data_IF_673349793912
#
_entry.id   IF_673349793912
#
_cell.length_a   1.000
_cell.length_b   1.000
_cell.length_c   1.000
_cell.angle_alpha   90.00
_cell.angle_beta   90.00
_cell.angle_gamma   90.00
#
_symmetry.space_group_name_H-M   'P 1'
#
loop_
_entity.id
_entity.type
_entity.pdbx_description
1 polymer ?
#
# COMPACT_ATOMS: atom_id res chain seq x y z
N UNK A 1 -17.37 23.41 22.07
CA UNK A 1 -16.87 22.46 23.19
C UNK A 1 -17.91 21.21 23.59
N UNK A 2 -16.64 20.45 23.81
CA UNK A 2 -16.87 18.97 24.25
C UNK A 2 -17.61 18.86 25.63
N UNK A 3 -18.83 17.90 24.88
CA UNK A 3 -20.08 17.07 26.07
C UNK A 3 -19.15 16.07 26.16
N UNK A 4 -19.47 15.75 27.30
CA UNK A 4 -19.60 14.08 27.58
C UNK A 4 -20.26 13.11 28.01
N UNK A 5 -21.50 13.49 27.64
CA UNK A 5 -23.01 13.25 27.24
C UNK A 5 -24.07 13.15 26.02
N UNK A 6 -22.61 13.53 25.32
CA UNK A 6 -23.15 13.83 23.67
C UNK A 6 -23.69 12.84 23.00
N UNK A 7 -24.97 12.65 22.87
CA UNK A 7 -25.76 11.57 22.15
C UNK A 7 -25.12 10.84 20.80
N UNK A 8 -25.16 9.54 21.08
CA UNK A 8 -24.55 8.52 19.85
C UNK A 8 -24.74 9.30 18.66
N UNK A 9 -23.53 8.78 17.49
CA UNK A 9 -23.60 9.50 16.56
C UNK A 9 -24.05 8.55 15.33
N UNK A 10 -25.32 8.62 15.35
CA UNK A 10 -26.81 7.45 14.82
C UNK A 10 -26.77 7.33 13.10
N UNK A 11 -26.61 8.84 12.62
CA UNK A 11 -26.20 9.00 11.26
C UNK A 11 -25.00 8.45 10.44
N UNK A 12 -24.14 9.08 11.42
CA UNK A 12 -22.99 8.41 10.92
C UNK A 12 -22.06 7.06 11.14
N UNK A 13 -22.87 6.37 12.10
CA UNK A 13 -22.66 4.84 12.50
C UNK A 13 -23.37 3.72 11.04
N UNK A 14 -24.97 4.24 11.05
CA UNK A 14 -25.52 3.65 9.86
C UNK A 14 -25.22 4.34 8.67
N UNK A 15 -24.06 5.63 8.07
CA UNK A 15 -23.13 5.60 7.16
C UNK A 15 -21.92 4.65 6.89
N UNK A 16 -21.91 4.51 8.07
CA UNK A 16 -20.39 3.62 8.20
C UNK A 16 -20.65 2.06 7.71
N UNK A 17 -21.52 1.65 8.35
CA UNK A 17 -22.13 0.52 8.33
C UNK A 17 -22.77 0.01 6.43
N UNK A 18 -22.95 0.76 6.20
CA UNK A 18 -23.66 1.19 4.69
C UNK A 18 -22.17 1.17 3.70
N UNK A 19 -21.89 1.83 4.33
CA UNK A 19 -20.27 1.84 3.34
C UNK A 19 -18.78 0.84 3.83
N UNK A 20 -18.59 0.62 4.74
CA UNK A 20 -17.71 -0.40 5.27
C UNK A 20 -18.43 -1.56 5.39
N UNK A 21 -17.23 -2.72 5.63
CA UNK A 21 -17.69 -3.99 6.28
C UNK A 21 -17.28 -3.72 8.27
N UNK A 22 -18.63 -4.76 8.48
CA UNK A 22 -18.73 -4.17 10.34
C UNK A 22 -17.37 -4.80 11.07
N UNK A 23 -16.72 -5.34 10.20
CA UNK A 23 -15.74 -5.97 10.99
C UNK A 23 -14.13 -5.26 10.94
N UNK A 24 -14.57 -4.12 9.91
CA UNK A 24 -13.21 -3.05 9.84
C UNK A 24 -13.71 -1.70 9.96
N UNK A 25 -14.52 -1.31 10.81
CA UNK A 25 -15.22 -0.39 11.14
C UNK A 25 -14.25 -0.19 12.78
N UNK A 26 -13.78 -1.04 13.56
CA UNK A 26 -13.18 -0.97 14.65
C UNK A 26 -11.90 -0.30 14.25
N UNK A 27 -11.35 -0.59 13.25
CA UNK A 27 -9.90 -0.14 12.78
C UNK A 27 -10.23 1.45 12.31
N UNK A 28 -11.22 1.94 11.59
CA UNK A 28 -11.48 3.53 11.45
C UNK A 28 -11.51 3.79 12.32
N UNK A 29 -12.22 3.33 13.70
CA UNK A 29 -12.54 3.70 14.86
C UNK A 29 -11.05 4.10 15.64
N UNK A 30 -10.33 3.25 15.56
CA UNK A 30 -8.93 3.45 16.30
C UNK A 30 -8.38 4.41 15.55
N UNK A 31 -8.09 4.22 14.52
CA UNK A 31 -7.40 5.45 13.30
C UNK A 31 -8.03 6.47 13.17
N UNK A 32 -9.16 6.89 13.63
CA UNK A 32 -9.61 8.26 14.03
C UNK A 32 -9.40 8.84 15.30
N UNK A 33 -9.23 8.05 15.87
CA UNK A 33 -8.94 8.03 17.89
C UNK A 33 -7.58 8.30 17.54
N UNK A 34 -6.83 7.67 16.58
CA UNK A 34 -4.84 7.91 16.86
C UNK A 34 -4.88 9.28 16.43
N UNK A 35 -5.60 10.27 15.89
CA UNK A 35 -5.25 11.08 14.69
C UNK A 35 -5.97 12.28 15.76
N UNK A 36 -6.14 11.84 16.88
CA UNK A 36 -6.40 12.95 18.02
C UNK A 36 -5.67 13.48 18.91
N UNK A 37 -4.59 12.66 19.14
CA UNK A 37 -2.96 12.58 19.88
C UNK A 37 -1.98 12.62 19.15
N UNK A 38 -0.83 13.70 19.57
CA UNK A 38 0.44 13.83 18.68
C UNK A 38 1.49 13.09 19.26
N UNK A 39 1.02 11.46 18.71
CA UNK A 39 2.02 10.62 19.11
C UNK A 39 2.24 9.56 17.70
N UNK A 40 3.19 9.50 16.98
CA UNK A 40 3.45 8.04 15.94
C UNK A 40 3.58 7.16 16.25
N UNK A 41 2.91 6.23 17.92
CA UNK A 41 3.73 4.99 18.38
C UNK A 41 2.27 3.76 17.20
N UNK A 42 1.49 4.05 16.63
CA UNK A 42 0.93 2.93 16.21
C UNK A 42 1.65 2.83 14.85
N UNK A 43 2.56 3.82 13.92
CA UNK A 43 3.30 3.29 12.87
C UNK A 43 2.66 3.14 11.80
N UNK A 44 1.20 3.69 11.49
CA UNK A 44 0.01 3.47 10.82
C UNK A 44 -0.35 4.74 9.80
N UNK A 45 -0.29 4.56 8.23
CA UNK A 45 -1.27 4.93 7.60
C UNK A 45 -2.72 4.10 7.28
N UNK A 46 -3.73 5.09 6.75
CA UNK A 46 -4.83 4.61 6.71
C UNK A 46 -5.11 4.85 4.95
N UNK A 47 -5.70 3.63 4.26
CA UNK A 47 -6.05 3.87 2.70
C UNK A 47 -7.96 3.15 2.28
N UNK A 48 -8.60 4.18 2.16
CA UNK A 48 -9.81 3.61 1.96
C UNK A 48 -10.04 3.54 0.01
N UNK A 49 -10.12 2.32 -0.19
CA UNK A 49 -10.33 1.73 -1.40
C UNK A 49 -11.32 1.59 -1.67
N UNK A 50 -12.09 2.24 -3.00
CA UNK A 50 -13.53 1.81 -3.72
C UNK A 50 -13.16 1.63 -5.41
N UNK A 51 -15.05 1.81 -6.07
CA UNK A 51 -14.68 1.91 -7.17
C UNK A 51 -15.00 3.61 -7.53
N UNK A 52 -15.52 4.03 -6.81
CA UNK A 52 -16.15 5.52 -6.82
C UNK A 52 -17.40 5.29 -6.40
N UNK A 53 -18.00 7.02 -6.19
CA UNK A 53 -19.30 6.85 -5.66
C UNK A 53 -20.25 6.16 -5.01
N UNK A 54 -19.34 5.34 -3.74
CA UNK A 54 -19.69 4.71 -2.58
C UNK A 54 -20.02 6.28 -1.71
N UNK A 55 -19.20 6.94 -1.29
CA UNK A 55 -19.53 8.09 -0.40
C UNK A 55 -18.01 8.20 0.32
N UNK A 56 -16.60 7.80 -0.12
CA UNK A 56 -15.40 7.67 0.96
C UNK A 56 -15.14 9.30 1.33
N UNK A 57 -15.28 10.12 0.44
CA UNK A 57 -14.91 11.51 0.84
C UNK A 57 -16.12 12.06 1.65
N UNK A 58 -17.01 11.90 2.23
CA UNK A 58 -18.26 12.17 3.10
C UNK A 58 -16.91 12.02 4.79
N UNK A 59 -16.28 10.84 4.49
CA UNK A 59 -15.50 10.39 6.17
C UNK A 59 -14.70 11.98 6.01
N UNK A 60 -14.04 12.19 4.94
CA UNK A 60 -12.87 13.41 5.12
C UNK A 60 -13.75 15.03 5.30
N UNK A 61 -15.18 15.11 4.84
CA UNK A 61 -15.92 16.05 4.74
C UNK A 61 -16.60 16.34 6.31
N UNK A 62 -17.31 15.09 6.91
CA UNK A 62 -17.06 14.66 8.49
C UNK A 62 -15.74 15.35 9.32
N UNK A 63 -14.57 14.73 9.23
CA UNK A 63 -13.44 14.55 9.70
C UNK A 63 -13.17 16.38 9.67
N UNK A 64 -13.41 16.94 9.01
CA UNK A 64 -13.05 18.13 9.00
C UNK A 64 -13.67 18.76 10.03
N UNK A 65 -14.87 18.83 10.55
CA UNK A 65 -15.40 19.63 11.20
C UNK A 65 -14.80 18.86 12.90
N UNK A 66 -14.44 17.95 12.96
CA UNK A 66 -13.67 17.53 14.14
C UNK A 66 -12.16 18.19 14.19
N UNK A 67 -11.34 18.16 13.49
CA UNK A 67 -9.91 18.19 13.15
C UNK A 67 -9.73 19.80 13.35
N UNK A 68 -10.74 20.86 12.52
CA UNK A 68 -10.58 22.25 11.65
C UNK A 68 -9.52 22.45 11.15
N UNK A 69 -8.56 23.19 11.97
CA UNK A 69 -7.08 23.44 11.62
C UNK A 69 -6.07 22.85 11.77
N UNK A 70 -6.59 21.49 12.29
CA UNK A 70 -5.57 20.54 12.87
C UNK A 70 -5.25 19.44 11.75
N UNK A 71 -6.13 19.46 10.72
CA UNK A 71 -6.45 18.71 9.32
C UNK A 71 -6.13 19.66 8.00
N UNK A 72 -5.31 19.01 6.95
CA UNK A 72 -5.18 20.14 5.42
C UNK A 72 -5.54 18.77 4.78
N UNK A 73 -6.03 18.88 3.57
CA UNK A 73 -6.14 18.29 2.22
C UNK A 73 -4.84 18.58 1.54
N UNK A 74 -4.29 17.12 1.32
CA UNK A 74 -3.01 17.13 0.75
C UNK A 74 -2.57 16.02 -0.08
N UNK A 75 -1.91 16.10 -0.83
CA UNK A 75 -1.79 14.90 -2.15
C UNK A 75 -0.37 14.22 -1.24
N UNK A 76 -0.90 12.36 -0.86
CA UNK A 76 0.42 12.05 -0.86
C UNK A 76 1.71 11.84 -1.64
N UNK A 77 1.46 11.98 -2.74
CA UNK A 77 2.03 11.87 -3.73
C UNK A 77 3.19 13.03 -3.75
N UNK A 78 2.65 14.28 -3.99
CA UNK A 78 3.03 15.81 -3.52
C UNK A 78 4.19 15.57 -2.62
N UNK A 79 3.86 14.83 -1.24
CA UNK A 79 4.28 15.03 0.15
C UNK A 79 5.58 14.05 0.03
N UNK A 80 5.42 13.34 -0.90
CA UNK A 80 6.07 12.36 -1.18
C UNK A 80 7.48 12.50 -2.52
N UNK A 81 7.23 14.04 -3.29
CA UNK A 81 8.58 14.44 -3.94
C UNK A 81 9.12 15.79 -3.67
N UNK A 82 7.78 16.74 -2.77
CA UNK A 82 8.19 18.04 -2.47
C UNK A 82 8.85 18.52 -1.22
N UNK A 83 9.78 18.70 -0.35
CA UNK A 83 10.44 19.10 0.46
C UNK A 83 9.58 20.06 1.20
N UNK A 84 9.20 21.15 0.22
CA UNK A 84 8.35 22.13 0.60
C UNK A 84 7.05 22.27 1.03
N UNK A 85 6.53 20.92 0.69
CA UNK A 85 4.85 19.92 0.73
C UNK A 85 4.87 19.68 2.35
N UNK A 86 6.42 18.82 2.38
CA UNK A 86 6.22 18.33 4.30
C UNK A 86 6.34 19.31 5.21
N UNK A 87 7.08 20.72 4.75
CA UNK A 87 6.74 21.47 5.86
C UNK A 87 5.33 21.77 6.59
N UNK A 88 4.72 21.93 5.62
CA UNK A 88 2.93 22.66 5.40
C UNK A 88 2.06 21.18 6.36
N UNK A 89 2.98 20.28 7.06
CA UNK A 89 2.75 18.90 8.00
C UNK A 89 2.34 19.34 9.26
N UNK A 90 3.63 20.13 9.83
CA UNK A 90 3.80 20.82 11.15
C UNK A 90 2.52 21.06 11.55
N UNK A 91 2.21 21.38 12.48
CA UNK A 91 1.44 21.14 13.52
C UNK A 91 -0.07 20.43 13.18
N UNK A 92 0.33 19.73 12.11
CA UNK A 92 -1.47 19.34 11.42
C UNK A 92 -1.20 17.66 12.25
N UNK A 93 -2.30 17.64 12.36
CA UNK A 93 -2.70 16.01 12.97
C UNK A 93 -3.20 14.81 12.05
N UNK A 94 -4.00 15.77 10.98
CA UNK A 94 -4.63 14.46 9.97
C UNK A 94 -3.85 14.87 8.38
N UNK A 95 -3.65 14.61 7.69
CA UNK A 95 -3.35 15.03 6.13
C UNK A 95 -4.74 13.98 5.17
N UNK A 96 -5.38 14.64 4.60
CA UNK A 96 -6.45 13.51 3.85
C UNK A 96 -5.85 14.10 2.70
N UNK A 97 -5.78 12.71 1.67
CA UNK A 97 -5.45 12.76 0.48
C UNK A 97 -7.10 12.51 -0.66
N UNK A 98 -7.55 13.25 -1.04
CA UNK A 98 -9.14 12.69 -1.08
C UNK A 98 -9.31 11.88 -2.41
N UNK A 99 -8.42 12.30 -3.28
CA UNK A 99 -8.32 11.56 -4.50
C UNK A 99 -7.07 11.38 -5.35
N UNK A 100 -6.61 10.14 -4.38
CA UNK A 100 -5.30 9.66 -4.16
C UNK A 100 -5.09 9.01 -5.56
N UNK A 101 -4.34 9.64 -6.79
CA UNK A 101 -4.00 8.79 -7.91
C UNK A 101 -3.36 7.45 -7.60
N UNK A 102 -3.64 6.80 -8.15
CA UNK A 102 -3.44 5.43 -9.04
C UNK A 102 -1.65 5.27 -8.74
N UNK A 103 -1.33 6.31 -9.39
CA UNK A 103 -0.22 6.53 -9.57
C UNK A 103 1.19 6.07 -8.97
N UNK A 104 2.05 5.57 -9.31
CA UNK A 104 3.13 4.85 -7.86
C UNK A 104 3.84 5.96 -7.59
N UNK A 105 3.56 5.88 -6.28
CA UNK A 105 5.29 6.88 -5.14
C UNK A 105 6.50 6.42 -5.50
N UNK A 106 7.14 7.60 -6.39
CA UNK A 106 8.60 7.08 -7.11
C UNK A 106 9.38 7.06 -5.78
N UNK A 107 8.78 8.22 -4.30
CA UNK A 107 9.87 7.89 -3.44
C UNK A 107 9.14 7.72 -2.13
N UNK A 108 9.18 6.45 -1.51
CA UNK A 108 8.33 6.14 -0.45
C UNK A 108 8.76 6.58 1.18
N UNK A 109 10.34 7.00 1.32
CA UNK A 109 11.27 6.76 2.38
C UNK A 109 10.28 8.14 3.14
N UNK A 110 9.76 9.26 2.40
CA UNK A 110 9.06 10.68 3.36
C UNK A 110 8.00 9.66 3.94
N UNK A 111 7.24 9.34 3.33
CA UNK A 111 5.61 8.74 3.82
C UNK A 111 6.26 8.22 4.95
N UNK A 112 7.03 6.82 5.01
CA UNK A 112 7.44 6.20 5.68
C UNK A 112 7.71 7.20 7.05
N UNK A 113 8.86 7.94 6.72
CA UNK A 113 9.62 8.57 7.87
C UNK A 113 7.83 9.24 8.59
N UNK A 114 7.06 10.48 8.00
CA UNK A 114 5.80 10.70 8.72
C UNK A 114 5.45 9.46 9.30
N UNK A 115 5.40 8.91 9.03
CA UNK A 115 4.12 7.83 9.86
C UNK A 115 5.17 7.06 10.96
N UNK A 116 6.10 7.13 10.57
CA UNK A 116 7.41 6.52 12.23
C UNK A 116 7.91 7.47 12.62
N UNK A 117 7.89 8.54 12.44
CA UNK A 117 8.55 9.78 13.51
C UNK A 117 8.51 9.72 14.46
N UNK A 118 9.51 9.29 15.34
CA UNK A 118 9.87 9.64 16.92
C UNK A 118 9.90 10.55 17.57
N UNK A 119 10.74 11.74 16.52
CA UNK A 119 11.39 12.73 16.90
C UNK A 119 10.80 13.66 16.36
N UNK A 120 11.80 15.19 16.28
CA UNK A 120 11.91 15.95 15.12
C UNK A 120 12.62 15.65 13.50
N UNK A 121 12.12 16.21 12.67
CA UNK A 121 11.82 15.62 11.44
C UNK A 121 12.61 17.24 10.77
N UNK A 122 13.56 17.10 9.48
CA UNK A 122 14.29 17.98 8.68
C UNK A 122 12.94 19.12 8.05
N UNK A 123 12.54 19.99 8.17
CA UNK A 123 11.55 21.09 7.21
C UNK A 123 12.33 21.86 6.76
N UNK A 124 11.47 22.17 5.90
CA UNK A 124 12.25 23.22 4.48
C UNK A 124 10.96 24.32 4.24
N UNK A 125 11.04 25.59 4.59
CA UNK A 125 10.40 26.23 3.64
C UNK A 125 10.75 26.81 2.70
N UNK A 126 10.23 27.31 1.78
CA UNK A 126 10.70 28.48 0.50
C UNK A 126 11.53 29.71 0.96
N UNK A 127 12.52 30.13 0.50
CA UNK A 127 13.21 31.28 0.70
C UNK A 127 13.90 31.15 2.69
N UNK A 128 13.60 30.32 3.57
CA UNK A 128 14.18 30.04 4.61
C UNK A 128 15.32 28.69 5.03
N UNK A 129 15.78 28.86 6.04
CA UNK A 129 16.61 27.61 5.92
C UNK A 129 16.10 27.01 6.56
N UNK A 130 16.51 25.48 6.50
CA UNK A 130 15.69 23.86 6.82
C UNK A 130 16.11 24.15 8.33
N UNK A 131 15.15 23.67 9.16
CA UNK A 131 14.81 23.58 10.34
C UNK A 131 14.39 22.40 10.96
N UNK A 132 14.37 21.91 12.40
CA UNK A 132 13.94 21.15 12.99
C UNK A 132 12.83 20.82 13.96
N UNK A 133 11.96 20.42 12.99
CA UNK A 133 10.48 20.44 13.26
C UNK A 133 9.54 19.03 13.66
N UNK A 134 8.67 18.96 14.85
CA UNK A 134 8.11 17.92 15.11
C UNK A 134 6.84 17.35 13.89
N UNK A 135 6.89 16.12 13.84
CA UNK A 135 5.65 15.37 12.93
C UNK A 135 4.95 14.51 13.44
N UNK A 136 3.35 15.06 13.38
CA UNK A 136 2.58 13.88 14.23
C UNK A 136 1.32 13.74 12.89
N UNK A 137 1.56 14.28 11.44
CA UNK A 137 0.49 14.24 10.74
C UNK A 137 0.28 12.97 10.73
N UNK A 138 -0.71 12.49 10.67
CA UNK A 138 -1.32 10.83 10.30
C UNK A 138 -1.66 11.34 8.48
N UNK A 139 -1.75 9.78 7.98
CA UNK A 139 -2.05 10.22 6.58
C UNK A 139 -3.12 9.22 6.19
N UNK A 140 -4.51 9.74 5.45
CA UNK A 140 -5.55 8.84 5.22
C UNK A 140 -5.87 9.03 3.88
N UNK A 141 -5.69 8.42 2.85
CA UNK A 141 -6.34 8.24 1.56
C UNK A 141 -7.73 7.76 1.25
N UNK A 142 -8.08 8.06 0.39
CA UNK A 142 -9.18 7.41 -0.54
C UNK A 142 -8.59 7.66 -1.52
N UNK A 143 -9.11 6.45 -2.24
CA UNK A 143 -8.45 5.67 -3.41
C UNK A 143 -9.65 4.99 -4.32
N UNK A 144 -9.39 5.12 -5.82
CA UNK A 144 -10.32 3.89 -6.45
C UNK A 144 -9.33 2.79 -6.75
N UNK A 145 -8.16 2.47 -6.25
CA UNK A 145 -7.13 1.80 -6.75
C UNK A 145 -6.04 1.81 -5.32
N UNK A 146 -5.15 0.63 -5.41
CA UNK A 146 -4.10 0.53 -4.71
C UNK A 146 -2.92 1.32 -4.46
N UNK A 147 -2.27 1.82 -3.18
CA UNK A 147 -1.54 2.61 -3.23
C UNK A 147 -0.04 1.81 -3.78
N UNK A 148 0.28 2.63 -5.17
CA UNK A 148 1.44 1.30 -5.40
C UNK A 148 2.97 2.66 -4.94
N UNK A 149 4.10 1.34 -5.01
CA UNK A 149 5.17 1.88 -4.94
C UNK A 149 5.85 1.65 -6.07
N UNK A 150 6.76 2.36 -6.67
CA UNK A 150 7.14 2.20 -8.16
C UNK A 150 8.52 1.43 -7.55
N UNK A 151 9.23 2.04 -6.67
CA UNK A 151 10.46 1.42 -6.32
C UNK A 151 10.61 0.36 -5.01
N UNK A 152 9.32 0.57 -3.91
CA UNK A 152 9.71 0.12 -2.86
C UNK A 152 8.45 -0.63 -2.32
N UNK A 153 9.44 -1.92 -3.05
CA UNK A 153 8.78 -3.31 -2.05
C UNK A 153 9.35 -3.69 -0.84
N UNK A 154 9.51 -3.34 -0.29
CA UNK A 154 10.04 -3.70 0.91
C UNK A 154 8.63 -3.94 2.05
N UNK A 155 9.00 -4.63 2.77
CA UNK A 155 8.01 -4.76 3.68
C UNK A 155 7.58 -3.52 4.39
N UNK A 156 8.69 -2.92 4.51
CA UNK A 156 8.68 -1.68 5.45
C UNK A 156 7.47 -0.82 5.45
N UNK A 157 6.99 -0.77 3.51
CA UNK A 157 6.46 0.22 3.27
C UNK A 157 4.55 -0.60 3.14
N UNK A 158 4.47 -1.67 3.14
CA UNK A 158 2.92 -2.08 3.12
C UNK A 158 2.43 -2.61 4.97
N UNK A 159 3.58 -2.68 5.36
CA UNK A 159 2.86 -3.16 6.79
C UNK A 159 2.41 -1.99 7.63
N UNK A 160 2.90 -0.59 6.90
CA UNK A 160 2.18 0.37 7.60
C UNK A 160 0.62 0.94 6.76
N UNK A 161 0.48 0.35 6.23
CA UNK A 161 -0.50 0.49 5.56
C UNK A 161 -1.79 0.06 6.67
N UNK A 162 -3.09 0.02 6.51
CA UNK A 162 -4.74 0.24 7.03
C UNK A 162 -5.40 0.24 5.74
N UNK A 163 -5.45 -1.06 4.81
CA UNK A 163 -6.19 -1.44 3.70
C UNK A 163 -7.19 -1.65 3.69
N UNK A 164 -8.95 -0.65 4.13
CA UNK A 164 -10.05 -1.02 3.96
C UNK A 164 -10.69 -0.71 2.61
N UNK A 165 -11.37 -1.63 2.50
CA UNK A 165 -12.50 -1.74 1.29
C UNK A 165 -13.75 -1.45 1.38
N UNK A 166 -14.38 -0.38 0.58
CA UNK A 166 -15.53 0.35 0.69
C UNK A 166 -17.08 -1.85 0.32
N UNK A 167 -18.05 -1.21 0.81
CA UNK A 167 -19.34 -2.16 0.10
C UNK A 167 -19.22 -1.72 -1.54
N UNK A 168 -19.86 -2.65 -2.37
CA UNK A 168 -20.40 -2.17 -3.58
C UNK A 168 -21.66 -1.02 -3.02
N UNK A 169 -21.93 0.02 -3.58
CA UNK A 169 -22.91 0.85 -3.59
C UNK A 169 -23.96 0.11 -4.62
N UNK A 170 -25.01 -0.21 -3.67
CA UNK A 170 -26.66 -0.84 -3.91
C UNK A 170 -26.82 0.46 -5.07
N UNK A 171 -27.18 -0.43 -6.15
CA UNK A 171 -28.03 0.23 -7.34
C UNK A 171 -29.18 1.08 -7.04
N UNK A 172 -29.93 1.16 -5.93
CA UNK A 172 -31.29 1.37 -5.63
C UNK A 172 -31.06 2.63 -4.60
N UNK A 173 -29.64 3.03 -3.94
CA UNK A 173 -29.32 3.60 -3.04
C UNK A 173 -29.40 5.20 -3.56
N UNK A 174 -30.33 5.70 -3.05
CA UNK A 174 -31.05 7.69 -3.82
C UNK A 174 -29.27 8.44 -2.73
N UNK A 175 -28.73 9.10 -3.53
CA UNK A 175 -28.21 9.93 -2.50
C UNK A 175 -28.72 11.11 -2.16
N UNK A 176 -28.10 11.48 -0.77
CA UNK A 176 -28.63 12.29 -0.09
C UNK A 176 -27.12 13.54 -0.18
N UNK A 177 -27.44 14.77 -0.30
CA UNK A 177 -26.97 15.83 -0.73
C UNK A 177 -26.65 16.47 0.62
N UNK A 178 -27.62 16.36 1.49
CA UNK A 178 -27.26 16.79 2.51
C UNK A 178 -26.78 15.99 3.85
N UNK A 179 -25.87 14.66 3.29
CA UNK A 179 -25.36 13.37 4.11
C UNK A 179 -24.19 14.29 4.97
N UNK A 180 -23.14 14.79 4.36
CA UNK A 180 -22.20 15.56 5.07
C UNK A 180 -22.47 16.13 5.95
N UNK A 181 -23.55 16.97 5.70
CA UNK A 181 -23.89 18.00 6.81
C UNK A 181 -25.00 17.83 8.14
N UNK A 182 -25.71 16.46 7.57
CA UNK A 182 -26.08 15.65 9.20
C UNK A 182 -25.59 14.85 9.98
N UNK A 183 -24.54 14.21 9.25
CA UNK A 183 -23.11 13.77 9.98
C UNK A 183 -21.85 14.45 10.44
N UNK A 184 -21.91 16.01 10.65
CA UNK A 184 -21.59 17.19 11.00
C UNK A 184 -22.22 17.35 12.16
N UNK A 185 -23.23 17.21 12.40
CA UNK A 185 -24.14 17.78 13.31
C UNK A 185 -23.77 16.87 14.74
N UNK A 186 -23.50 15.50 13.97
CA UNK A 186 -22.82 14.43 15.35
C UNK A 186 -21.89 14.68 14.87
N UNK A 187 -20.91 15.78 15.44
CA UNK A 187 -19.39 15.83 15.16
C UNK A 187 -18.97 15.55 16.93
N UNK A 188 -20.13 16.26 18.09
CA UNK A 188 -19.36 15.72 19.39
C UNK A 188 -19.47 14.47 19.52
N UNK A 189 -20.37 13.81 19.41
CA UNK A 189 -20.76 12.37 19.35
C UNK A 189 -19.93 11.33 18.67
N UNK A 190 -19.41 11.68 17.16
CA UNK A 190 -18.28 11.09 16.53
C UNK A 190 -17.08 11.32 17.28
N UNK A 191 -16.51 12.48 17.74
CA UNK A 191 -15.60 12.62 18.61
C UNK A 191 -15.48 11.87 19.76
N UNK A 192 -16.59 11.22 20.38
CA UNK A 192 -16.85 10.37 21.40
C UNK A 192 -16.15 8.69 20.98
N UNK A 193 -16.91 8.98 20.28
CA UNK A 193 -16.71 7.29 19.26
C UNK A 193 -15.37 7.15 18.83
N UNK A 194 -14.58 8.05 18.37
CA UNK A 194 -13.35 7.99 17.76
C UNK A 194 -12.10 8.13 19.23
N UNK A 195 -12.45 8.47 20.65
CA UNK A 195 -11.74 8.70 21.79
C UNK A 195 -12.17 7.26 22.37
N UNK A 196 -13.22 6.64 21.95
CA UNK A 196 -13.47 4.96 22.51
C UNK A 196 -12.12 4.38 21.34
N UNK A 197 -12.16 4.24 20.61
CA UNK A 197 -11.32 3.74 19.86
C UNK A 197 -9.93 4.31 20.12
N UNK A 198 -9.39 5.38 20.25
CA UNK A 198 -7.79 5.57 20.89
C UNK A 198 -8.36 5.12 22.08
N UNK A 199 -8.78 4.98 23.38
CA UNK A 199 -8.79 4.20 24.40
C UNK A 199 -8.28 2.51 24.74
N UNK A 200 -9.63 2.38 23.52
CA UNK A 200 -8.92 0.46 22.56
C UNK A 200 -7.12 0.58 22.03
N UNK A 201 -6.94 1.15 21.26
CA UNK A 201 -5.60 1.71 20.41
C UNK A 201 -4.87 1.37 21.94
N UNK A 202 -4.73 2.39 22.74
CA UNK A 202 -3.77 2.53 23.92
C UNK A 202 -3.50 1.46 24.58
N UNK A 203 -4.95 0.83 25.38
CA UNK A 203 -5.12 -0.33 26.00
C UNK A 203 -4.21 -1.71 24.95
N UNK A 204 -4.09 -1.49 23.61
CA UNK A 204 -3.77 -2.70 22.80
C UNK A 204 -2.16 -2.13 22.92
N UNK A 205 -1.15 -1.49 23.42
CA UNK A 205 -0.18 -0.70 23.12
C UNK A 205 -0.33 -0.40 21.86
N UNK A 206 -0.85 0.04 21.14
CA UNK A 206 -1.28 0.57 19.62
C UNK A 206 -0.90 -0.06 18.37
N UNK A 207 -1.15 -1.05 18.98
CA UNK A 207 -1.97 -2.58 18.10
C UNK A 207 -3.39 -2.51 17.43
N UNK A 208 -3.02 -2.00 16.27
CA UNK A 208 -4.72 -1.50 15.37
C UNK A 208 -5.29 -2.81 15.69
N UNK A 209 -6.67 -3.13 16.30
CA UNK A 209 -7.64 -4.05 15.29
C UNK A 209 -7.49 -4.22 13.64
N UNK A 210 -7.24 -5.39 13.27
CA UNK A 210 -7.06 -5.90 11.90
C UNK A 210 -7.83 -6.86 11.71
N UNK A 211 -9.13 -6.74 11.27
CA UNK A 211 -9.75 -7.79 10.45
C UNK A 211 -8.64 -8.71 9.44
N UNK A 212 -9.44 -9.81 9.26
CA UNK A 212 -8.72 -10.99 7.92
C UNK A 212 -8.49 -10.18 6.93
N UNK A 213 -9.84 -9.27 6.59
CA UNK A 213 -10.12 -8.84 5.39
C UNK A 213 -9.07 -7.47 5.05
N UNK A 214 -8.75 -6.99 5.85
CA UNK A 214 -7.62 -5.43 6.22
C UNK A 214 -5.96 -6.65 5.81
N UNK A 215 -5.77 -7.75 6.46
CA UNK A 215 -4.57 -8.58 6.47
C UNK A 215 -4.87 -9.38 5.09
N UNK A 216 -5.61 -9.28 4.41
CA UNK A 216 -5.99 -9.77 3.41
C UNK A 216 -5.86 -8.79 1.72
N UNK A 217 -6.41 -7.75 1.97
CA UNK A 217 -6.30 -6.24 1.16
C UNK A 217 -4.49 -5.83 1.38
N UNK A 218 -3.95 -6.19 2.63
CA UNK A 218 -2.49 -6.11 2.56
C UNK A 218 -1.51 -6.69 1.90
N UNK A 219 -1.91 -7.91 1.75
CA UNK A 219 -1.11 -8.53 1.00
C UNK A 219 -1.06 -8.78 -0.15
N UNK A 220 -2.86 -8.34 -0.84
CA UNK A 220 -3.33 -8.47 -2.26
C UNK A 220 -2.47 -7.14 -2.93
N UNK A 221 -2.41 -6.19 -1.80
CA UNK A 221 -1.65 -4.56 -2.84
C UNK A 221 -0.39 -4.74 -2.81
N UNK A 222 0.58 -5.71 -1.71
CA UNK A 222 1.82 -6.62 -2.21
C UNK A 222 1.97 -6.91 -3.06
N UNK A 223 1.30 -8.22 -3.16
CA UNK A 223 1.27 -8.92 -4.30
C UNK A 223 1.15 -7.84 -5.59
N UNK A 224 0.25 -7.42 -6.13
CA UNK A 224 0.14 -6.49 -7.17
C UNK A 224 1.52 -5.64 -7.47
N UNK A 225 1.86 -5.22 -6.66
CA UNK A 225 2.64 -3.96 -6.48
C UNK A 225 4.42 -5.11 -6.69
N UNK A 226 4.35 -6.06 -6.80
CA UNK A 226 5.25 -7.13 -6.82
C UNK A 226 5.26 -8.26 -7.76
N UNK A 227 4.96 -7.64 -8.88
CA UNK A 227 5.15 -8.53 -9.90
C UNK A 227 6.25 -10.26 -10.29
N UNK A 228 7.39 -9.97 -9.10
CA UNK A 228 7.92 -11.03 -9.22
C UNK A 228 6.90 -12.40 -9.17
N UNK A 229 5.66 -11.96 -8.54
CA UNK A 229 5.12 -13.70 -8.25
C UNK A 229 4.34 -13.85 -9.18
N UNK A 230 3.86 -12.80 -9.84
CA UNK A 230 3.11 -13.51 -11.40
C UNK A 230 4.02 -14.07 -12.35
N UNK A 231 5.46 -13.32 -12.17
CA UNK A 231 6.38 -13.95 -13.17
C UNK A 231 6.53 -15.21 -12.47
N UNK A 232 6.57 -15.95 -11.29
CA UNK A 232 7.55 -17.11 -10.66
C UNK A 232 6.21 -18.01 -11.40
N UNK A 233 5.14 -17.74 -11.02
CA UNK A 233 3.76 -18.30 -11.07
C UNK A 233 3.39 -18.37 -12.91
N UNK A 234 4.38 -17.76 -13.86
CA UNK A 234 3.86 -17.87 -15.26
C UNK A 234 4.26 -19.04 -15.78
N UNK A 235 3.46 -19.59 -17.01
CA UNK A 235 3.92 -20.31 -17.57
C UNK A 235 4.65 -20.08 -18.74
N UNK A 236 5.64 -20.74 -18.85
CA UNK A 236 6.17 -20.95 -20.30
C UNK A 236 7.85 -20.19 -20.13
N UNK A 237 7.46 -19.68 -19.19
CA UNK A 237 8.93 -18.48 -19.40
C UNK A 237 10.36 -18.86 -17.73
N UNK A 238 9.90 -19.63 -16.85
CA UNK A 238 10.45 -20.96 -15.98
C UNK A 238 9.81 -22.06 -15.60
N UNK A 239 10.55 -22.92 -15.32
CA UNK A 239 9.98 -24.27 -14.17
C UNK A 239 10.73 -24.14 -12.72
N UNK A 240 9.93 -24.15 -11.87
CA UNK A 240 10.70 -24.89 -10.78
C UNK A 240 11.11 -25.95 -11.02
N UNK A 241 12.52 -26.66 -10.66
CA UNK A 241 13.04 -27.75 -10.68
C UNK A 241 13.95 -28.19 -9.80
N UNK A 242 14.09 -28.53 -8.68
CA UNK A 242 15.33 -29.10 -7.91
C UNK A 242 16.71 -28.93 -8.05
N UNK A 243 17.13 -29.74 -9.16
CA UNK A 243 18.27 -29.99 -9.50
C UNK A 243 18.81 -29.19 -10.62
N UNK A 244 17.87 -28.10 -11.38
CA UNK A 244 18.03 -26.93 -12.26
C UNK A 244 18.84 -25.72 -11.79
N UNK A 245 19.42 -24.97 -12.14
CA UNK A 245 19.69 -23.54 -11.69
C UNK A 245 19.69 -22.84 -13.31
N UNK A 246 19.75 -21.45 -12.81
CA UNK A 246 20.08 -20.62 -13.78
C UNK A 246 20.80 -19.23 -12.99
N UNK A 247 21.41 -18.85 -14.20
CA UNK A 247 22.20 -17.29 -13.75
C UNK A 247 21.80 -16.42 -13.38
N UNK A 248 21.91 -15.51 -12.68
CA UNK A 248 21.42 -14.12 -12.07
C UNK A 248 21.08 -13.10 -13.28
N UNK A 249 21.74 -13.21 -14.29
CA UNK A 249 21.68 -12.22 -15.08
C UNK A 249 20.60 -12.87 -16.27
N UNK A 250 20.64 -14.01 -16.90
CA UNK A 250 19.49 -14.64 -17.70
C UNK A 250 18.31 -14.63 -16.99
N UNK A 251 18.02 -15.20 -15.69
CA UNK A 251 17.21 -15.17 -14.88
C UNK A 251 16.35 -13.96 -15.41
N UNK A 252 16.83 -12.81 -14.96
CA UNK A 252 16.71 -11.20 -15.38
C UNK A 252 15.94 -11.32 -16.25
N UNK A 253 17.00 -11.26 -17.30
CA UNK A 253 16.59 -11.19 -19.05
C UNK A 253 15.19 -11.67 -19.26
N UNK A 254 15.06 -13.01 -19.06
CA UNK A 254 13.38 -14.10 -18.65
C UNK A 254 12.61 -13.03 -18.02
N UNK A 255 12.80 -12.86 -16.92
CA UNK A 255 11.56 -11.71 -16.25
C UNK A 255 11.05 -10.54 -17.00
N UNK A 256 12.54 -9.62 -17.58
CA UNK A 256 12.20 -8.51 -18.49
C UNK A 256 11.75 -9.10 -19.96
N UNK A 257 11.75 -10.21 -20.43
CA UNK A 257 11.10 -10.69 -21.37
C UNK A 257 9.33 -10.65 -21.21
N UNK A 258 9.07 -10.92 -19.95
CA UNK A 258 7.83 -11.42 -19.19
C UNK A 258 7.41 -10.03 -18.98
N UNK A 259 7.77 -8.90 -18.77
CA UNK A 259 7.01 -8.14 -17.97
C UNK A 259 6.83 -6.89 -19.80
N UNK A 260 7.48 -7.17 -20.07
CA UNK A 260 7.37 -6.88 -21.72
C UNK A 260 6.10 -7.00 -23.00
N UNK A 261 6.16 -8.63 -22.57
CA UNK A 261 4.77 -9.30 -22.97
C UNK A 261 3.71 -8.87 -22.47
N UNK A 262 4.22 -8.73 -21.30
CA UNK A 262 2.75 -8.42 -20.11
C UNK A 262 2.02 -7.39 -20.01
N UNK A 263 2.99 -6.28 -21.08
CA UNK A 263 3.02 -4.04 -20.74
C UNK A 263 3.10 -3.54 -19.74
N UNK A 264 4.20 -4.62 -18.66
CA UNK A 264 4.79 -3.72 -17.14
C UNK A 264 5.83 -3.52 -17.13
N UNK A 265 6.21 -2.78 -16.11
CA UNK A 265 7.68 -2.06 -16.21
C UNK A 265 8.35 -2.97 -15.63
N UNK A 266 9.58 -3.39 -16.14
CA UNK A 266 10.68 -4.13 -15.03
C UNK A 266 11.13 -3.50 -13.84
N UNK A 267 11.63 -4.56 -13.07
CA UNK A 267 12.19 -4.15 -12.08
C UNK A 267 13.84 -3.90 -12.57
N UNK A 268 14.34 -2.97 -11.89
CA UNK A 268 15.94 -3.08 -12.03
C UNK A 268 16.65 -4.11 -11.48
N UNK A 269 17.41 -4.62 -12.41
CA UNK A 269 18.26 -5.67 -12.34
C UNK A 269 18.76 -6.48 -10.72
N UNK A 270 19.56 -5.02 -10.21
CA UNK A 270 19.81 -5.32 -8.56
C UNK A 270 18.34 -5.69 -7.99
N UNK A 271 17.17 -4.98 -7.97
CA UNK A 271 15.76 -5.08 -7.12
C UNK A 271 15.28 -6.26 -7.64
N UNK A 272 15.49 -6.59 -8.81
CA UNK A 272 14.75 -8.04 -8.83
C UNK A 272 15.52 -9.25 -8.37
N UNK A 273 16.93 -9.12 -8.69
CA UNK A 273 18.04 -10.38 -7.33
C UNK A 273 17.54 -10.26 -5.51
N UNK A 274 17.70 -9.01 -5.43
CA UNK A 274 17.21 -8.98 -4.21
C UNK A 274 16.11 -9.48 -3.51
N UNK A 275 14.85 -9.00 -4.44
CA UNK A 275 13.44 -9.57 -3.94
C UNK A 275 13.51 -11.17 -4.67
N UNK A 276 14.26 -11.74 -5.35
CA UNK A 276 14.54 -12.88 -5.92
C UNK A 276 15.10 -13.91 -4.15
N UNK A 277 16.03 -13.45 -3.67
CA UNK A 277 16.33 -13.54 -2.47
C UNK A 277 15.90 -13.59 -1.46
N UNK A 278 14.95 -12.34 -1.10
CA UNK A 278 14.18 -11.98 -0.34
C UNK A 278 12.91 -13.59 -0.03
N UNK A 279 12.60 -13.70 -1.28
CA UNK A 279 11.34 -14.46 -1.47
C UNK A 279 12.18 -16.29 -1.91
N UNK A 280 13.37 -16.81 -2.24
CA UNK A 280 13.96 -17.80 -2.15
C UNK A 280 13.08 -18.46 -1.56
N UNK A 281 12.82 -18.74 -0.16
CA UNK A 281 12.66 -19.87 0.45
C UNK A 281 10.93 -19.93 0.42
N UNK A 282 10.55 -19.26 -0.28
CA UNK A 282 8.64 -19.27 -1.01
C UNK A 282 8.99 -20.56 -2.02
N UNK A 283 9.37 -19.93 -2.84
CA UNK A 283 9.64 -20.70 -4.19
C UNK A 283 10.53 -21.97 -3.93
N UNK A 284 11.50 -22.26 -3.18
CA UNK A 284 12.25 -23.43 -2.74
C UNK A 284 13.50 -23.01 -3.92
N UNK A 285 14.01 -21.90 -3.74
CA UNK A 285 15.14 -21.67 -4.34
C UNK A 285 16.45 -21.78 -3.83
N UNK A 286 17.72 -21.47 -3.90
CA UNK A 286 18.68 -21.47 -3.36
C UNK A 286 19.33 -20.29 -4.32
N UNK A 287 20.19 -18.93 -3.31
CA UNK A 287 20.65 -17.87 -3.86
C UNK A 287 22.09 -18.63 -3.86
N UNK A 288 23.56 -19.15 -4.60
CA UNK A 288 24.35 -19.17 -4.68
C UNK A 288 25.42 -18.91 -5.64
N UNK A 289 26.73 -18.90 -5.35
CA UNK A 289 27.67 -18.31 -6.78
C UNK A 289 28.26 -19.31 -7.13
N UNK A 290 28.03 -20.42 -7.62
CA UNK A 290 28.84 -21.79 -8.49
C UNK A 290 27.73 -22.48 -9.54
N UNK A 291 27.25 -21.07 -9.70
CA UNK A 291 26.12 -21.72 -11.30
C UNK A 291 27.01 -21.46 -12.31
N UNK A 292 26.94 -22.49 -13.24
CA UNK A 292 27.96 -22.42 -14.27
C UNK A 292 27.23 -22.09 -15.46
N UNK A 293 27.28 -20.38 -16.19
CA UNK A 293 26.46 -19.94 -17.04
C UNK A 293 27.23 -20.69 -18.32
N UNK A 294 26.21 -20.37 -19.37
CA UNK A 294 26.84 -20.68 -20.83
C UNK A 294 28.24 -20.94 -21.31
N UNK A 295 29.22 -19.55 -20.97
CA UNK A 295 30.35 -19.70 -21.47
C UNK A 295 31.37 -20.46 -20.39
N UNK A 296 30.97 -21.52 -19.70
CA UNK A 296 31.77 -22.16 -18.87
C UNK A 296 31.87 -21.50 -17.12
N UNK A 297 31.56 -20.07 -16.88
CA UNK A 297 32.33 -19.37 -16.06
C UNK A 297 31.38 -19.66 -14.51
N UNK A 298 31.81 -19.57 -13.27
CA UNK A 298 31.16 -19.85 -12.36
C UNK A 298 30.37 -18.10 -12.47
N UNK A 299 29.45 -18.38 -12.06
CA UNK A 299 28.54 -17.16 -11.61
C UNK A 299 27.48 -16.90 -10.32
N UNK A 300 27.03 -15.66 -10.20
CA UNK A 300 25.67 -15.73 -9.20
C UNK A 300 24.67 -15.99 -10.05
N UNK A 301 23.89 -16.95 -8.65
CA UNK A 301 22.35 -17.55 -9.74
C UNK A 301 21.71 -17.76 -8.62
N UNK A 302 20.65 -18.97 -9.19
CA UNK A 302 19.56 -19.59 -8.50
C UNK A 302 19.59 -20.84 -8.72
N UNK A 303 19.64 -21.56 -7.75
CA UNK A 303 19.27 -23.47 -7.80
C UNK A 303 17.89 -23.45 -7.61
N UNK A 304 16.83 -24.41 -8.01
CA UNK A 304 15.99 -24.84 -8.01
C UNK A 304 14.61 -24.46 -9.51
N UNK A 305 15.48 -23.88 -10.06
CA UNK A 305 14.56 -23.03 -11.62
C UNK A 305 15.44 -23.20 -12.65
N UNK A 306 14.89 -23.87 -13.69
CA UNK A 306 15.44 -23.63 -14.80
C UNK A 306 14.91 -22.21 -16.11
N UNK A 307 15.64 -21.86 -17.02
CA UNK A 307 15.43 -21.69 -17.89
C UNK A 307 13.89 -21.94 -18.98
N UNK A 308 12.96 -21.94 -19.25
CA UNK A 308 11.81 -22.02 -20.45
C UNK A 308 12.28 -21.59 -21.59
N UNK A 309 11.74 -20.17 -21.33
CA UNK A 309 12.15 -18.86 -22.61
C UNK A 309 13.38 -18.91 -22.60
N UNK A 310 14.00 -18.61 -23.93
CA UNK A 310 15.22 -17.96 -24.24
C UNK A 310 14.92 -16.95 -24.72
N UNK A 311 15.40 -15.34 -24.57
CA UNK A 311 16.11 -14.40 -25.04
C UNK A 311 16.91 -14.28 -26.37
N UNK A 312 16.46 -13.84 -27.43
CA UNK A 312 17.31 -13.92 -28.95
C UNK A 312 18.58 -13.22 -28.32
N UNK A 313 19.82 -13.15 -29.52
CA UNK A 313 20.90 -12.59 -29.11
C UNK A 313 20.39 -11.01 -30.24
N UNK A 314 19.76 -11.16 -30.74
CA UNK A 314 19.45 -10.26 -32.38
C UNK A 314 17.80 -9.06 -31.76
N UNK A 315 17.56 -9.44 -30.63
CA UNK A 315 16.31 -8.48 -30.27
C UNK A 315 14.94 -8.59 -30.80
N UNK A 316 15.07 -9.73 -31.42
CA UNK A 316 13.54 -10.70 -31.58
C UNK A 316 13.67 -11.49 -31.30
N UNK A 317 12.51 -11.67 -30.73
CA UNK A 317 12.02 -13.02 -29.62
C UNK A 317 11.23 -13.73 -30.52
N UNK A 318 11.91 -15.20 -30.59
CA UNK A 318 11.79 -16.43 -31.43
C UNK A 318 10.87 -16.61 -30.17
N UNK A 319 9.41 -16.72 -30.31
CA UNK A 319 8.73 -17.23 -29.74
C UNK A 319 8.49 -19.04 -30.66
N UNK A 320 9.30 -19.57 -30.53
CA UNK A 320 9.19 -21.36 -30.86
C UNK A 320 7.89 -21.33 -29.89
N UNK A 321 6.73 -21.81 -30.64
CA UNK A 321 6.30 -22.21 -29.95
C UNK A 321 6.11 -23.69 -28.56
N UNK A 322 6.20 -23.60 -27.50
CA UNK A 322 6.39 -24.24 -26.51
C UNK A 322 5.82 -25.21 -26.72
N UNK A 323 6.32 -26.50 -27.42
CA UNK A 323 5.86 -27.59 -27.69
C UNK A 323 5.81 -28.43 -26.19
N UNK A 324 4.94 -28.25 -25.51
CA UNK A 324 4.37 -28.69 -24.39
C UNK A 324 3.38 -29.06 -24.44
N UNK A 325 3.46 -30.38 -25.32
CA UNK A 325 1.87 -31.09 -25.34
C UNK A 325 1.93 -31.84 -24.01
N UNK A 326 1.34 -31.68 -22.98
CA UNK A 326 0.49 -32.62 -21.79
C UNK A 326 0.29 -34.25 -22.62
N UNK A 327 1.26 -34.67 -21.86
CA UNK A 327 1.20 -36.47 -21.78
C UNK A 327 -0.08 -36.97 -22.45
N UNK A 328 -1.29 -36.47 -21.87
CA UNK A 328 -2.40 -36.39 -21.69
C UNK A 328 -3.13 -36.47 -23.06
N UNK A 329 -2.49 -35.49 -24.02
CA UNK A 329 -3.24 -34.89 -24.96
C UNK A 329 -2.54 -35.75 -26.03
N UNK A 330 -1.43 -37.11 -26.46
CA UNK A 330 -1.25 -37.61 -27.20
C UNK A 330 -2.16 -39.04 -27.40
N UNK A 331 -3.54 -38.55 -27.39
CA UNK A 331 -3.65 -39.91 -28.90
C UNK A 331 -4.47 -39.06 -29.85
#
# INVERSE_FOLDING_TARGET
>A
AYRKDAPAPTIWLEFLNGLLYPEDIPTLQEFIGYCLIPSNKGQRMMVIKGNGGEGKSQIGAVLSAIFGTNMKDGSIGKISENRFARADLEHILLCVDDDMRMEALRQTNYVKSIVTAQGKMDLERKGKQSYQGWMFARLLAFSNGDLQALYDRSDGFYRRQLVLTTKEKPMDRADDPDLAEKMKAEAEGIFLWAFEGLQRLVANNFKFTESDRIRKNREAVKRDNNNIFDFMESEGYIRLKADASISSKDFYEIYRMWCEENSLAPLKARSFSDAMIANAGRFNLEHCNNITNSAGRRVWGFMGVEAVARPHINGFYDVSPCTYVPEDWRD
#
